data_IF_648458769787
#
_entry.id   IF_648458769787
#
_cell.length_a   1.000
_cell.length_b   1.000
_cell.length_c   1.000
_cell.angle_alpha   90.00
_cell.angle_beta   90.00
_cell.angle_gamma   90.00
#
_symmetry.space_group_name_H-M   'P 1'
#
loop_
_entity.id
_entity.type
_entity.pdbx_description
1 polymer ?
#
# COMPACT_ATOMS: atom_id res chain seq x y z
N UNK A 1 5.22 29.06 13.06
CA UNK A 1 4.18 29.75 12.22
C UNK A 1 4.73 29.90 10.58
N UNK A 2 6.25 30.05 9.93
CA UNK A 2 6.22 30.50 9.13
C UNK A 2 5.26 28.74 7.47
N UNK A 3 5.45 27.78 8.30
CA UNK A 3 5.00 26.77 7.39
C UNK A 3 3.19 27.02 7.07
N UNK A 4 2.39 27.11 7.83
CA UNK A 4 1.43 27.53 7.07
C UNK A 4 0.91 28.95 6.50
N UNK A 5 2.12 29.70 6.93
CA UNK A 5 1.77 31.14 5.58
C UNK A 5 2.07 30.62 4.36
N UNK A 6 3.09 29.89 4.17
CA UNK A 6 3.98 29.38 2.68
C UNK A 6 2.94 28.44 2.18
N UNK A 7 2.38 27.28 3.31
CA UNK A 7 0.86 27.00 2.51
C UNK A 7 -0.28 26.97 2.10
N UNK A 8 -0.36 28.21 2.76
CA UNK A 8 -1.57 28.95 2.16
C UNK A 8 -1.50 30.19 1.29
N UNK A 9 0.47 29.95 0.48
CA UNK A 9 0.61 30.91 -0.49
C UNK A 9 0.94 30.10 -1.65
N UNK A 10 0.43 28.53 -1.25
CA UNK A 10 0.43 28.02 -2.75
C UNK A 10 2.13 26.45 -2.38
N UNK A 11 2.27 27.03 -1.25
CA UNK A 11 4.03 26.98 -1.32
C UNK A 11 3.98 24.79 -1.23
N UNK A 12 4.28 24.08 -2.24
CA UNK A 12 3.73 22.89 -2.29
C UNK A 12 4.43 21.89 -0.96
N UNK A 13 5.72 21.83 -0.44
CA UNK A 13 6.17 21.57 0.09
C UNK A 13 5.53 21.27 1.67
N UNK A 14 5.27 22.74 2.16
CA UNK A 14 4.97 23.20 3.03
C UNK A 14 3.72 23.03 3.33
N UNK A 15 2.58 22.72 1.81
CA UNK A 15 1.45 22.07 2.41
C UNK A 15 1.26 20.52 2.01
N UNK A 16 2.27 19.90 1.67
CA UNK A 16 2.84 18.06 1.75
C UNK A 16 2.75 18.11 2.99
N UNK A 17 3.73 19.16 4.29
CA UNK A 17 3.83 18.87 5.78
C UNK A 17 3.26 18.49 6.53
N UNK A 18 2.20 19.90 6.28
CA UNK A 18 0.76 20.24 7.34
C UNK A 18 -0.01 18.91 6.55
N UNK A 19 -0.59 18.65 5.56
CA UNK A 19 -1.11 17.06 5.32
C UNK A 19 -0.64 16.13 5.98
N UNK A 20 0.93 16.01 6.11
CA UNK A 20 1.85 15.36 6.75
C UNK A 20 1.71 15.44 8.77
N UNK A 21 1.75 16.38 8.56
CA UNK A 21 1.48 16.57 10.34
C UNK A 21 -0.08 16.25 10.75
N UNK A 22 -0.94 16.76 9.68
CA UNK A 22 -2.76 16.74 10.19
C UNK A 22 -3.18 14.91 10.02
N UNK A 23 -2.51 13.98 9.44
CA UNK A 23 -2.99 13.21 8.90
C UNK A 23 -1.89 11.80 9.36
N UNK A 24 -0.98 12.44 10.10
CA UNK A 24 -0.34 11.36 11.08
C UNK A 24 0.93 10.70 10.27
N UNK A 25 1.14 11.05 9.47
CA UNK A 25 2.20 11.42 8.74
C UNK A 25 3.67 11.21 9.33
N UNK A 26 3.49 12.12 10.12
CA UNK A 26 5.07 12.82 10.86
C UNK A 26 4.22 13.41 12.38
N UNK A 27 5.50 13.44 13.14
CA UNK A 27 4.99 13.91 14.95
C UNK A 27 4.33 13.11 15.83
N UNK A 28 3.27 13.04 16.55
CA UNK A 28 2.75 12.33 18.01
C UNK A 28 1.94 11.91 17.13
N UNK A 29 0.93 12.10 16.44
CA UNK A 29 0.13 11.47 15.96
C UNK A 29 0.28 10.36 14.86
N UNK A 30 1.83 10.62 14.30
CA UNK A 30 1.96 9.37 13.66
C UNK A 30 1.95 8.50 14.65
N UNK A 31 2.68 8.39 15.78
CA UNK A 31 3.39 7.51 17.24
C UNK A 31 2.09 6.82 17.30
N UNK A 32 0.99 7.82 17.84
CA UNK A 32 -0.55 7.12 18.36
C UNK A 32 -1.22 6.42 17.65
N UNK A 33 -0.64 6.12 15.99
CA UNK A 33 -1.77 5.66 15.13
C UNK A 33 -0.17 4.12 14.99
N UNK A 34 0.41 4.27 15.27
CA UNK A 34 1.46 2.72 14.57
C UNK A 34 1.61 1.94 16.04
N UNK A 35 1.00 2.90 17.10
CA UNK A 35 1.87 2.23 18.57
C UNK A 35 0.86 1.08 19.00
N UNK A 36 -0.58 1.07 18.73
CA UNK A 36 -0.60 0.04 19.16
C UNK A 36 -0.39 -0.93 18.09
N UNK A 37 0.03 -0.79 16.83
CA UNK A 37 0.58 -2.12 15.90
C UNK A 37 1.64 -2.71 16.59
N UNK A 38 3.07 -2.09 17.25
CA UNK A 38 3.63 -2.43 17.66
C UNK A 38 3.80 -3.54 18.37
N UNK A 39 2.77 -3.79 19.59
CA UNK A 39 2.59 -4.85 20.68
C UNK A 39 1.42 -5.52 19.74
N UNK A 40 1.36 -6.78 20.27
CA UNK A 40 0.40 -8.01 19.81
C UNK A 40 0.13 -8.32 21.08
N UNK A 41 -1.11 -8.30 21.90
CA UNK A 41 -1.54 -8.72 23.24
C UNK A 41 -1.87 -10.52 22.73
N UNK A 42 -2.12 -10.36 21.52
CA UNK A 42 -2.99 -11.81 21.37
C UNK A 42 -0.90 -13.11 20.80
N UNK A 43 -0.23 -12.76 20.55
CA UNK A 43 1.03 -13.30 19.85
C UNK A 43 1.46 -13.71 20.95
N UNK A 44 1.55 -15.10 21.02
CA UNK A 44 2.89 -15.64 21.69
C UNK A 44 4.38 -15.25 21.99
N UNK A 45 4.62 -14.55 23.10
CA UNK A 45 5.71 -13.95 23.53
C UNK A 45 6.88 -15.15 23.12
N UNK A 46 8.02 -14.50 22.56
CA UNK A 46 9.07 -15.25 22.23
C UNK A 46 9.85 -15.64 23.87
N UNK A 47 10.79 -16.88 23.66
CA UNK A 47 11.46 -17.54 25.05
C UNK A 47 12.50 -15.98 24.74
N UNK A 48 13.05 -15.87 26.31
CA UNK A 48 13.92 -14.63 26.28
C UNK A 48 15.43 -15.42 25.62
N UNK A 49 16.28 -14.53 25.13
CA UNK A 49 17.46 -14.93 24.48
C UNK A 49 18.15 -15.18 25.11
N UNK A 50 18.38 -14.61 26.50
CA UNK A 50 19.21 -14.73 27.46
C UNK A 50 18.47 -14.95 28.85
N UNK A 51 18.25 -16.51 29.38
CA UNK A 51 17.36 -16.94 30.09
C UNK A 51 16.96 -16.01 31.76
N UNK A 52 18.29 -15.98 32.15
CA UNK A 52 17.85 -14.72 33.45
C UNK A 52 17.00 -13.58 33.34
N UNK A 53 17.26 -12.90 31.36
CA UNK A 53 16.90 -12.02 31.42
C UNK A 53 15.86 -11.41 30.86
N UNK A 54 14.58 -11.20 31.11
CA UNK A 54 13.21 -11.41 30.49
C UNK A 54 13.57 -10.25 29.49
N UNK A 55 13.86 -8.50 30.08
CA UNK A 55 14.18 -7.80 28.61
C UNK A 55 14.77 -8.29 27.52
N UNK A 56 15.65 -9.28 27.48
CA UNK A 56 16.31 -10.48 26.25
C UNK A 56 15.35 -11.05 25.30
N UNK A 57 14.12 -10.63 25.92
CA UNK A 57 12.89 -10.81 24.66
C UNK A 57 12.87 -10.12 23.48
N UNK A 58 13.32 -10.90 22.10
CA UNK A 58 12.88 -10.55 20.83
C UNK A 58 11.95 -9.81 20.14
N UNK A 59 11.94 -8.77 19.86
CA UNK A 59 10.52 -8.00 19.48
C UNK A 59 9.80 -8.70 18.14
N UNK A 60 7.99 -8.73 19.19
CA UNK A 60 7.40 -9.27 18.43
C UNK A 60 6.63 -8.32 17.18
N UNK A 61 6.58 -9.20 15.66
CA UNK A 61 5.67 -8.47 15.11
C UNK A 61 4.55 -8.69 15.10
N UNK A 62 3.54 -7.86 15.23
CA UNK A 62 2.01 -8.23 15.08
C UNK A 62 1.69 -8.34 13.46
N UNK A 63 0.16 -8.72 13.27
CA UNK A 63 0.35 -9.50 11.94
C UNK A 63 0.13 -8.08 10.63
N UNK A 64 -0.20 -6.99 11.48
CA UNK A 64 -0.46 -6.01 11.03
C UNK A 64 0.68 -4.95 10.68
N UNK A 65 1.69 -5.46 11.37
CA UNK A 65 3.25 -5.00 11.40
C UNK A 65 3.76 -5.38 10.20
N UNK A 66 3.96 -7.16 10.20
CA UNK A 66 4.32 -7.45 9.10
C UNK A 66 3.71 -7.35 8.00
N UNK A 67 2.85 -7.67 7.33
CA UNK A 67 2.32 -6.54 5.98
C UNK A 67 2.22 -5.57 5.80
N UNK A 68 2.51 -4.89 6.99
CA UNK A 68 3.10 -3.62 6.42
C UNK A 68 4.52 -3.12 5.88
N UNK A 69 5.06 -4.20 6.87
CA UNK A 69 6.67 -4.54 6.55
C UNK A 69 7.34 -4.88 5.30
N UNK A 70 6.53 -6.35 4.65
CA UNK A 70 6.56 -7.06 3.44
C UNK A 70 5.85 -6.29 2.30
N UNK A 71 5.01 -5.64 2.28
CA UNK A 71 4.52 -4.88 1.84
C UNK A 71 5.06 -3.69 0.88
N UNK A 72 4.91 -3.59 -0.67
CA UNK A 72 5.76 -2.51 -1.46
C UNK A 72 5.43 -0.74 -1.26
N UNK A 73 3.84 -0.68 -0.76
CA UNK A 73 2.82 0.61 -0.78
C UNK A 73 3.21 1.05 0.40
N UNK A 74 2.92 0.68 1.66
CA UNK A 74 3.24 1.01 3.29
C UNK A 74 4.67 1.29 3.43
N UNK A 75 5.81 1.09 2.62
CA UNK A 75 6.93 1.19 3.06
C UNK A 75 7.37 1.89 2.48
N UNK A 76 8.31 3.30 2.61
CA UNK A 76 9.02 4.10 2.31
C UNK A 76 10.27 3.44 1.32
N UNK A 77 10.80 2.25 1.87
CA UNK A 77 12.00 1.44 1.22
C UNK A 77 11.35 0.06 0.71
N UNK A 78 12.38 -0.30 0.08
CA UNK A 78 11.82 -1.19 -0.58
C UNK A 78 11.67 -2.38 0.48
N UNK A 79 10.54 -3.53 0.02
CA UNK A 79 9.91 -4.30 1.04
C UNK A 79 11.08 -5.40 1.90
N UNK A 80 10.44 -5.74 2.85
CA UNK A 80 11.31 -7.17 3.96
C UNK A 80 10.92 -8.39 3.78
N UNK A 81 11.86 -9.05 2.97
CA UNK A 81 11.34 -10.38 3.25
C UNK A 81 10.79 -11.38 4.61
N UNK A 82 9.36 -12.42 4.56
CA UNK A 82 9.55 -12.88 5.92
C UNK A 82 10.57 -13.47 6.20
N UNK A 83 11.48 -13.94 5.87
CA UNK A 83 13.12 -14.37 6.53
C UNK A 83 13.97 -13.06 7.22
N UNK A 84 13.93 -11.93 6.75
CA UNK A 84 14.45 -11.25 6.90
C UNK A 84 13.61 -10.51 8.65
N UNK A 85 12.57 -10.93 8.76
CA UNK A 85 11.77 -10.80 9.98
C UNK A 85 12.08 -11.40 10.70
N UNK A 86 12.57 -12.78 10.61
CA UNK A 86 12.86 -13.88 11.79
C UNK A 86 14.56 -13.61 12.06
N UNK A 87 15.13 -13.62 10.98
CA UNK A 87 16.48 -13.24 11.00
C UNK A 87 17.01 -11.83 10.43
N UNK A 88 17.01 -10.87 10.90
CA UNK A 88 18.02 -9.69 10.46
C UNK A 88 18.69 -10.15 9.70
N UNK A 89 19.08 -9.24 8.07
CA UNK A 89 20.38 -9.30 7.49
C UNK A 89 21.41 -8.84 8.36
N UNK A 90 21.25 -7.81 9.27
CA UNK A 90 22.30 -7.03 9.90
C UNK A 90 22.97 -7.88 11.00
N UNK A 91 22.18 -9.30 11.30
CA UNK A 91 23.26 -10.15 12.09
C UNK A 91 24.23 -11.08 11.51
N UNK A 92 25.34 -11.34 12.09
CA UNK A 92 25.87 -12.45 11.17
C UNK A 92 26.01 -13.81 11.08
N UNK A 93 25.97 -14.32 10.14
CA UNK A 93 25.86 -16.20 9.96
C UNK A 93 26.02 -16.56 11.28
N UNK A 94 26.90 -16.55 11.84
CA UNK A 94 27.54 -16.93 13.46
C UNK A 94 25.96 -16.68 14.62
N UNK A 95 25.51 -16.33 14.42
CA UNK A 95 24.30 -15.96 15.40
C UNK A 95 23.36 -17.41 15.18
N UNK A 96 23.59 -18.31 14.26
CA UNK A 96 22.85 -19.06 14.06
C UNK A 96 23.96 -20.05 14.67
N UNK A 97 23.71 -21.30 15.35
CA UNK A 97 24.77 -21.99 16.09
C UNK A 97 25.01 -22.99 15.30
N UNK A 98 23.74 -23.29 14.14
CA UNK A 98 24.07 -24.68 12.90
C UNK A 98 24.87 -24.26 12.06
N UNK A 99 25.70 -22.64 11.92
CA UNK A 99 26.42 -22.39 10.94
C UNK A 99 27.63 -22.59 11.17
N UNK A 100 28.71 -22.70 10.11
CA UNK A 100 29.77 -23.19 10.41
C UNK A 100 30.98 -21.96 10.74
N UNK A 101 30.22 -20.58 10.71
CA UNK A 101 30.94 -19.46 11.05
C UNK A 101 30.39 -19.76 12.59
N UNK A 102 29.78 -20.22 13.08
CA UNK A 102 29.84 -20.57 14.69
C UNK A 102 30.58 -21.64 15.03
N UNK A 103 30.51 -22.65 14.28
CA UNK A 103 31.58 -23.89 14.50
C UNK A 103 33.35 -23.33 14.75
N UNK A 104 33.22 -22.58 14.04
CA UNK A 104 34.92 -22.31 13.42
C UNK A 104 35.19 -20.68 14.90
N UNK A 105 34.60 -20.00 14.62
CA UNK A 105 34.90 -18.84 15.52
C UNK A 105 33.94 -18.60 16.70
N UNK A 106 33.61 -20.08 16.96
CA UNK A 106 32.26 -19.60 18.88
C UNK A 106 31.36 -18.99 18.19
N UNK A 107 30.38 -19.02 18.98
CA UNK A 107 29.00 -18.68 19.16
C UNK A 107 28.81 -17.17 19.08
N UNK A 108 27.79 -16.79 19.05
CA UNK A 108 27.65 -15.23 18.72
C UNK A 108 27.54 -14.85 20.38
N UNK A 109 27.62 -13.44 20.75
CA UNK A 109 27.52 -12.94 22.45
C UNK A 109 25.66 -12.32 21.77
N UNK A 110 24.98 -13.50 22.75
CA UNK A 110 23.88 -13.01 22.96
C UNK A 110 23.19 -11.65 23.02
N UNK A 111 23.41 -10.88 23.77
CA UNK A 111 23.71 -9.38 24.45
C UNK A 111 23.77 -8.53 22.89
N UNK A 112 24.83 -8.63 22.49
CA UNK A 112 25.24 -8.45 20.76
C UNK A 112 23.67 -8.81 20.02
N UNK A 113 23.27 -10.17 20.18
CA UNK A 113 22.29 -10.36 18.92
C UNK A 113 21.43 -9.73 19.75
N UNK A 114 20.54 -9.70 20.66
CA UNK A 114 19.09 -9.14 21.28
C UNK A 114 19.64 -7.71 20.65
N UNK A 115 20.15 -6.84 20.92
CA UNK A 115 20.71 -5.55 21.02
C UNK A 115 20.22 -5.32 19.38
N UNK A 116 21.06 -6.44 18.28
CA UNK A 116 21.13 -6.10 17.03
C UNK A 116 19.54 -5.93 16.23
N UNK A 117 18.56 -7.08 16.85
CA UNK A 117 17.72 -7.46 16.64
C UNK A 117 16.29 -5.88 17.09
N UNK A 118 16.74 -5.53 18.60
CA UNK A 118 16.01 -4.27 18.73
C UNK A 118 16.27 -3.55 17.86
N UNK A 119 17.73 -2.87 17.29
CA UNK A 119 18.19 -1.92 16.73
C UNK A 119 17.07 -1.98 15.25
N UNK A 120 17.30 -3.40 14.82
CA UNK A 120 16.84 -3.68 13.62
C UNK A 120 15.44 -3.30 13.14
N UNK A 121 14.60 -3.71 14.44
CA UNK A 121 13.27 -3.81 14.26
C UNK A 121 12.58 -2.33 14.67
N UNK A 122 13.02 -1.58 15.22
CA UNK A 122 13.57 0.11 15.45
C UNK A 122 13.55 0.80 14.35
N UNK A 123 14.32 0.25 13.42
CA UNK A 123 14.62 1.46 12.59
C UNK A 123 13.52 0.93 11.24
N UNK A 124 13.43 -0.49 11.35
CA UNK A 124 12.39 -0.78 10.53
C UNK A 124 11.22 -0.11 10.54
N UNK A 125 10.26 -0.58 11.46
CA UNK A 125 8.86 -0.26 11.90
C UNK A 125 9.04 1.53 11.47
N UNK A 126 10.06 2.14 11.57
CA UNK A 126 10.26 3.68 11.00
C UNK A 126 10.08 4.51 9.95
N UNK A 127 10.21 3.13 8.99
CA UNK A 127 10.04 3.34 7.66
C UNK A 127 8.73 3.09 6.92
N UNK A 128 8.04 2.32 8.04
CA UNK A 128 6.03 1.99 7.50
C UNK A 128 5.77 3.32 7.63
N UNK A 129 4.72 3.46 6.45
CA UNK A 129 3.64 4.66 6.50
C UNK A 129 2.40 3.94 7.57
N UNK A 130 2.26 4.86 8.29
CA UNK A 130 0.53 4.38 9.52
C UNK A 130 -0.04 4.04 8.22
N UNK A 131 -0.79 3.44 8.49
CA UNK A 131 -2.73 3.55 7.79
C UNK A 131 -2.88 4.03 8.61
N UNK A 132 -4.29 4.77 7.77
CA UNK A 132 -5.15 5.39 8.45
C UNK A 132 -6.72 4.73 9.54
N UNK A 133 -6.95 3.60 8.14
CA UNK A 133 -7.77 2.66 8.00
C UNK A 133 -7.51 0.94 8.21
N UNK A 134 -8.31 0.20 8.71
CA UNK A 134 -8.61 -1.03 7.79
C UNK A 134 -9.29 -0.96 7.32
N UNK A 135 -10.04 -1.98 6.60
CA UNK A 135 -11.04 -2.32 5.43
C UNK A 135 -11.49 -3.93 5.74
N UNK A 136 -12.56 -4.31 6.09
CA UNK A 136 -12.76 -5.60 6.60
C UNK A 136 -13.40 -6.09 4.91
N UNK A 137 -12.88 -7.00 4.24
CA UNK A 137 -13.34 -7.46 2.88
C UNK A 137 -13.79 -9.23 3.49
N UNK A 138 -15.12 -9.47 3.12
CA UNK A 138 -15.80 -10.72 3.43
C UNK A 138 -16.10 -11.45 2.19
N UNK A 139 -15.10 -12.34 2.05
CA UNK A 139 -15.38 -13.54 0.82
C UNK A 139 -16.80 -14.62 0.79
N UNK A 140 -17.12 -14.44 1.85
CA UNK A 140 -18.62 -15.45 1.98
C UNK A 140 -19.71 -15.91 0.82
N UNK A 141 -19.19 -14.71 0.12
CA UNK A 141 -20.85 -15.04 -1.32
C UNK A 141 -19.82 -14.21 -2.91
N UNK A 142 -18.97 -14.57 -3.53
CA UNK A 142 -18.53 -13.77 -4.97
C UNK A 142 -18.70 -12.38 -4.79
N UNK A 143 -19.49 -11.70 -3.99
CA UNK A 143 -19.52 -10.45 -3.57
C UNK A 143 -18.31 -10.03 -2.81
N UNK A 144 -17.29 -9.14 -3.10
CA UNK A 144 -16.59 -8.38 -2.11
C UNK A 144 -17.39 -7.25 -1.05
N UNK A 145 -18.18 -7.67 -0.27
CA UNK A 145 -18.10 -6.41 0.89
C UNK A 145 -17.08 -5.74 1.17
N UNK A 146 -17.03 -4.35 1.35
CA UNK A 146 -16.01 -3.61 2.37
C UNK A 146 -16.91 -2.98 3.09
N UNK A 147 -16.28 -3.56 4.69
CA UNK A 147 -16.69 -2.67 5.46
C UNK A 147 -15.63 -1.64 6.48
N UNK A 148 -15.81 -0.34 6.66
CA UNK A 148 -15.59 0.33 7.67
C UNK A 148 -15.69 0.74 8.50
N UNK A 149 -16.75 0.14 9.43
CA UNK A 149 -17.06 0.92 10.26
C UNK A 149 -16.52 0.06 11.34
N UNK A 150 -16.38 1.06 12.77
CA UNK A 150 -15.56 0.35 13.74
C UNK A 150 -15.86 -0.74 14.49
N UNK A 151 -17.53 -0.76 14.64
CA UNK A 151 -17.99 -1.66 15.64
C UNK A 151 -18.00 -2.76 14.46
N UNK A 152 -17.76 -2.97 12.80
CA UNK A 152 -17.71 -4.23 12.45
C UNK A 152 -16.18 -4.69 12.43
N UNK A 153 -15.05 -3.60 12.88
CA UNK A 153 -13.29 -3.93 12.98
C UNK A 153 -13.68 -4.98 14.07
N UNK A 154 -14.18 -3.99 15.29
CA UNK A 154 -14.10 -4.91 16.65
C UNK A 154 -14.75 -6.07 16.72
N UNK A 155 -16.12 -6.61 15.94
CA UNK A 155 -16.93 -7.30 16.02
C UNK A 155 -16.39 -8.66 15.34
N UNK A 156 -15.47 -8.14 14.08
CA UNK A 156 -14.03 -9.03 13.65
C UNK A 156 -12.72 -9.54 14.71
N UNK A 157 -12.97 -9.15 15.85
CA UNK A 157 -11.59 -8.77 16.57
C UNK A 157 -10.61 -8.33 16.19
N UNK A 158 -10.40 -7.54 15.19
CA UNK A 158 -9.52 -6.43 14.33
C UNK A 158 -9.34 -5.28 15.44
N UNK A 159 -8.28 -5.20 15.99
CA UNK A 159 -8.06 -3.68 16.27
C UNK A 159 -7.87 -2.12 15.85
N UNK A 160 -9.10 -1.53 16.56
CA UNK A 160 -9.48 -0.25 15.01
C UNK A 160 -7.74 0.57 15.25
N UNK A 161 -7.55 0.90 14.38
CA UNK A 161 -6.35 1.87 14.24
C UNK A 161 -6.75 3.31 13.74
N UNK A 162 -5.42 4.18 14.35
CA UNK A 162 -5.74 5.35 13.83
C UNK A 162 -7.38 6.54 14.40
N UNK A 163 -7.39 6.76 12.69
CA UNK A 163 -8.66 7.33 12.79
C UNK A 163 -10.06 6.59 12.52
N UNK A 164 -10.21 4.80 11.95
CA UNK A 164 -10.86 4.39 12.21
C UNK A 164 -12.71 4.87 12.22
N UNK A 165 -13.50 4.61 11.48
CA UNK A 165 -15.06 5.57 12.08
C UNK A 165 -15.00 6.74 11.85
N UNK A 166 -14.11 8.00 11.99
CA UNK A 166 -13.86 8.79 11.49
C UNK A 166 -14.48 10.09 10.51
N UNK A 167 -14.54 8.75 9.46
CA UNK A 167 -15.23 9.32 7.99
C UNK A 167 -14.01 10.20 6.94
N UNK A 168 -12.42 10.25 8.03
CA UNK A 168 -11.74 11.38 7.38
C UNK A 168 -10.72 10.40 6.07
N UNK A 169 -10.77 9.19 6.16
CA UNK A 169 -10.53 8.56 4.16
C UNK A 169 -10.98 8.93 3.54
N UNK A 170 -12.59 8.66 3.82
CA UNK A 170 -13.49 8.77 2.93
C UNK A 170 -13.44 10.64 2.27
N UNK A 171 -13.42 11.19 3.34
CA UNK A 171 -13.56 12.71 2.98
C UNK A 171 -12.47 13.10 2.17
N UNK A 172 -11.29 12.19 2.16
CA UNK A 172 -10.27 12.27 1.31
C UNK A 172 -10.72 12.17 0.03
N UNK A 173 -10.72 10.96 0.19
CA UNK A 173 -11.41 10.39 -1.51
C UNK A 173 -12.70 11.43 -1.89
N UNK A 174 -13.52 11.51 -1.44
CA UNK A 174 -14.56 12.56 -2.00
C UNK A 174 -13.97 14.03 -2.63
N UNK A 175 -12.87 14.59 -2.29
CA UNK A 175 -12.44 15.48 -2.21
C UNK A 175 -11.21 15.53 -3.78
N UNK A 176 -10.65 13.69 -3.71
CA UNK A 176 -10.14 13.57 -5.04
C UNK A 176 -10.76 13.28 -5.99
N UNK A 177 -12.03 12.71 -5.59
CA UNK A 177 -13.37 12.26 -6.45
C UNK A 177 -12.77 11.30 -7.43
N UNK A 178 -13.35 10.41 -8.39
CA UNK A 178 -13.04 9.61 -9.07
C UNK A 178 -11.98 9.40 -9.89
N UNK A 179 -10.71 8.14 -9.97
CA UNK A 179 -9.76 8.43 -11.01
C UNK A 179 -10.21 8.52 -12.72
N UNK A 180 -11.00 8.07 -12.93
CA UNK A 180 -11.77 8.13 -14.59
C UNK A 180 -12.62 9.21 -14.52
N UNK A 181 -12.41 10.62 -15.04
CA UNK A 181 -13.03 11.49 -15.27
C UNK A 181 -13.70 11.19 -16.82
N UNK A 182 -14.59 11.18 -17.11
CA UNK A 182 -15.20 11.73 -18.87
C UNK A 182 -14.26 12.47 -18.96
N UNK A 183 -13.33 12.36 -20.12
CA UNK A 183 -13.24 13.33 -20.93
C UNK A 183 -14.08 14.84 -21.51
N UNK A 184 -13.37 15.88 -20.69
CA UNK A 184 -14.46 16.87 -21.13
C UNK A 184 -14.74 16.68 -22.68
N UNK A 185 -16.00 17.05 -22.71
CA UNK A 185 -16.00 16.52 -24.55
C UNK A 185 -16.08 18.06 -24.86
N UNK A 186 -15.43 18.21 -26.40
CA UNK A 186 -14.67 19.00 -26.93
C UNK A 186 -15.94 19.74 -27.19
N UNK A 187 -15.59 21.48 -27.81
CA UNK A 187 -16.07 22.58 -27.88
C UNK A 187 -17.65 21.84 -29.08
N UNK A 188 -17.23 21.06 -30.03
CA UNK A 188 -17.17 20.28 -31.28
C UNK A 188 -18.28 19.06 -31.04
N UNK A 189 -18.29 19.01 -30.23
CA UNK A 189 -19.05 17.63 -29.39
C UNK A 189 -20.38 17.96 -28.45
N UNK A 190 -20.17 19.22 -27.49
CA UNK A 190 -20.64 19.60 -26.97
C UNK A 190 -22.05 20.31 -27.88
N UNK A 191 -21.91 20.75 -29.19
CA UNK A 191 -22.58 21.33 -30.04
C UNK A 191 -23.64 20.73 -30.65
N UNK A 192 -23.23 19.22 -30.80
CA UNK A 192 -23.74 17.49 -31.58
C UNK A 192 -24.97 17.18 -30.30
N UNK A 193 -24.65 17.41 -29.07
CA UNK A 193 -25.50 17.53 -27.99
C UNK A 193 -26.51 17.88 -27.74
N UNK A 194 -27.48 18.77 -28.27
CA UNK A 194 -28.38 19.96 -27.86
C UNK A 194 -28.39 19.36 -26.30
N UNK A 195 -28.39 18.17 -24.98
CA UNK A 195 -29.34 17.98 -23.86
C UNK A 195 -28.29 17.46 -22.92
N UNK A 196 -26.83 17.69 -23.05
CA UNK A 196 -25.67 16.59 -22.45
C UNK A 196 -25.60 17.68 -20.78
N UNK A 197 -26.24 17.72 -19.94
CA UNK A 197 -26.17 17.71 -18.59
C UNK A 197 -25.30 17.51 -18.34
N UNK A 198 -24.37 18.43 -17.41
CA UNK A 198 -22.89 18.35 -17.32
C UNK A 198 -23.53 17.38 -16.06
N UNK A 199 -22.63 16.21 -15.60
CA UNK A 199 -23.04 15.47 -14.04
C UNK A 199 -22.39 16.44 -13.09
N UNK A 200 -23.11 16.67 -12.00
CA UNK A 200 -22.37 17.66 -10.74
C UNK A 200 -21.43 16.59 -10.37
N UNK A 201 -20.34 16.93 -10.79
CA UNK A 201 -19.03 16.51 -10.23
C UNK A 201 -18.88 16.70 -8.48
N UNK A 202 -19.53 15.60 -7.76
CA UNK A 202 -18.61 15.64 -6.35
C UNK A 202 -17.60 16.08 -5.67
N UNK A 203 -16.58 16.33 -7.00
CA UNK A 203 -15.12 16.55 -6.68
C UNK A 203 -14.92 18.27 -6.36
N UNK A 204 -13.72 18.38 -5.51
CA UNK A 204 -13.34 19.68 -5.85
C UNK A 204 -12.56 20.44 -6.30
N UNK A 205 -13.44 21.37 -6.45
CA UNK A 205 -13.16 22.49 -8.01
C UNK A 205 -11.48 22.29 -8.15
N UNK A 206 -10.97 22.76 -7.14
CA UNK A 206 -9.35 23.16 -7.27
C UNK A 206 -8.66 21.58 -7.84
N UNK A 207 -8.40 21.60 -9.07
CA UNK A 207 -6.91 20.46 -9.24
C UNK A 207 -6.04 20.41 -8.68
N UNK A 208 -5.61 21.34 -8.21
CA UNK A 208 -4.46 21.53 -7.50
C UNK A 208 -4.45 20.83 -6.11
N UNK A 209 -5.58 21.35 -5.27
CA UNK A 209 -6.18 20.80 -3.71
C UNK A 209 -5.94 19.39 -4.15
N UNK A 210 -6.43 18.34 -5.14
CA UNK A 210 -6.77 17.36 -5.42
C UNK A 210 -5.63 16.99 -5.92
N UNK A 211 -4.81 17.54 -6.66
CA UNK A 211 -3.46 16.55 -6.60
C UNK A 211 -2.88 16.51 -5.59
N UNK A 212 -2.58 17.53 -4.47
CA UNK A 212 -2.14 17.23 -3.51
C UNK A 212 -2.66 16.18 -2.20
N UNK A 213 -3.77 16.24 -2.39
CA UNK A 213 -5.13 14.72 -1.79
C UNK A 213 -4.66 13.46 -2.43
N UNK A 214 -4.66 13.25 -3.65
CA UNK A 214 -3.89 12.25 -4.56
C UNK A 214 -2.12 11.73 -3.97
N UNK A 215 -1.96 12.76 -3.74
CA UNK A 215 -0.59 12.43 -3.42
C UNK A 215 -0.10 11.85 -1.77
N UNK A 216 -1.41 12.41 -0.86
CA UNK A 216 -1.81 12.14 0.27
C UNK A 216 -1.62 11.04 0.87
N UNK A 217 -2.53 10.15 -0.94
CA UNK A 217 -3.71 9.18 -0.46
C UNK A 217 -2.31 7.88 -1.47
N UNK A 218 -1.51 8.07 -2.20
CA UNK A 218 -0.32 7.04 -2.53
C UNK A 218 0.50 7.56 -0.99
N UNK A 219 0.68 8.12 -0.49
CA UNK A 219 1.52 7.79 0.81
C UNK A 219 0.50 7.06 1.94
N UNK A 220 -0.64 6.87 1.55
CA UNK A 220 -1.80 6.52 2.45
C UNK A 220 -1.72 5.13 2.48
N UNK A 221 -1.40 4.07 3.08
CA UNK A 221 -1.91 2.60 3.16
C UNK A 221 -3.05 2.36 3.72
N UNK A 222 -3.89 1.83 2.54
CA UNK A 222 -5.14 1.04 3.53
C UNK A 222 -5.05 -0.38 3.31
N UNK A 223 -4.91 -0.74 4.86
CA UNK A 223 -5.01 -2.42 5.93
C UNK A 223 -6.29 -2.96 5.35
N UNK A 224 -6.08 -3.67 4.71
CA UNK A 224 -7.03 -4.92 4.32
C UNK A 224 -7.15 -6.69 5.33
N UNK A 225 -8.75 -6.76 5.73
CA UNK A 225 -8.30 -7.94 6.19
C UNK A 225 -9.49 -8.85 6.16
N UNK A 226 -8.86 -9.79 5.18
CA UNK A 226 -9.63 -10.87 4.17
C UNK A 226 -9.95 -11.90 5.29
N UNK A 227 -11.37 -12.23 5.50
CA UNK A 227 -11.83 -13.22 6.51
C UNK A 227 -12.25 -14.19 5.49
N UNK A 228 -11.80 -15.22 6.04
CA UNK A 228 -11.90 -16.88 5.01
C UNK A 228 -12.61 -17.57 6.34
N UNK A 229 -13.46 -18.52 5.27
CA UNK A 229 -13.53 -19.66 6.54
C UNK A 229 -12.90 -20.97 5.62
N UNK A 230 -12.31 -21.77 6.62
CA UNK A 230 -12.23 -23.34 6.37
C UNK A 230 -13.43 -24.36 5.95
N UNK A 231 -12.84 -25.23 5.44
CA UNK A 231 -13.93 -26.29 4.80
C UNK A 231 -14.23 -27.05 6.52
N UNK A 232 -13.33 -26.97 7.78
CA UNK A 232 -13.55 -26.99 8.92
C UNK A 232 -14.29 -26.47 9.92
N UNK A 233 -15.25 -24.98 9.12
CA UNK A 233 -15.65 -23.76 9.45
C UNK A 233 -14.36 -23.22 10.78
N UNK A 234 -13.05 -23.17 10.75
CA UNK A 234 -12.15 -22.75 11.45
C UNK A 234 -12.16 -21.43 10.39
N UNK A 235 -12.13 -20.02 11.41
CA UNK A 235 -12.39 -18.50 10.75
C UNK A 235 -10.96 -18.49 10.77
N UNK A 236 -10.11 -18.11 9.61
CA UNK A 236 -9.11 -17.52 9.52
C UNK A 236 -9.11 -16.34 8.90
N UNK A 237 -7.91 -15.15 9.16
CA UNK A 237 -7.82 -14.06 7.93
C UNK A 237 -6.58 -13.36 8.35
N UNK A 238 -6.82 -12.96 6.83
CA UNK A 238 -5.60 -12.38 6.51
C UNK A 238 -5.22 -10.77 6.04
N UNK A 239 -4.12 -10.36 6.91
CA UNK A 239 -3.94 -8.94 6.54
C UNK A 239 -3.51 -9.07 4.73
N UNK A 240 -4.08 -7.66 3.98
CA UNK A 240 -3.20 -7.30 2.85
C UNK A 240 -3.32 -5.74 2.55
N UNK A 241 -2.56 -5.30 1.94
CA UNK A 241 -1.93 -3.62 2.12
C UNK A 241 -2.31 -3.08 0.48
N UNK A 242 -3.01 -2.50 0.38
CA UNK A 242 -3.01 -1.86 -1.09
C UNK A 242 -3.09 0.00 -0.91
N UNK A 243 -3.27 0.68 -1.99
CA UNK A 243 -3.25 1.70 -2.11
C UNK A 243 -4.32 1.96 -2.52
N UNK A 244 -5.31 3.29 -2.43
CA UNK A 244 -7.11 3.27 -3.36
C UNK A 244 -6.39 3.85 -4.64
N UNK A 245 -7.18 3.65 -5.67
CA UNK A 245 -7.40 3.49 -7.15
C UNK A 245 -6.78 5.15 -7.56
N UNK A 246 -7.42 5.96 -6.47
CA UNK A 246 -6.98 7.38 -6.95
C UNK A 246 -5.71 8.14 -6.19
N UNK A 247 -5.18 7.64 -5.99
CA UNK A 247 -3.48 7.80 -5.47
C UNK A 247 -2.90 8.32 -5.96
N UNK A 248 -1.99 8.79 -5.93
CA UNK A 248 -0.87 9.50 -6.99
C UNK A 248 0.46 8.65 -6.09
N UNK A 249 1.01 7.54 -7.22
CA UNK A 249 1.99 6.51 -6.18
C UNK A 249 2.80 6.38 -7.74
N UNK A 250 4.14 5.93 -7.59
CA UNK A 250 4.91 5.34 -8.06
C UNK A 250 4.66 4.19 -8.55
N UNK A 251 4.33 3.64 -8.10
CA UNK A 251 3.93 1.76 -7.90
C UNK A 251 2.30 1.98 -8.78
N UNK A 252 1.92 2.68 -8.91
CA UNK A 252 0.51 2.44 -9.35
C UNK A 252 0.67 3.34 -10.74
N UNK A 253 1.41 3.87 -10.86
CA UNK A 253 1.69 4.41 -12.75
C UNK A 253 1.34 3.38 -14.20
N UNK A 254 2.24 2.37 -13.55
CA UNK A 254 1.83 0.80 -14.68
C UNK A 254 0.45 0.09 -14.43
N UNK A 255 -0.15 0.52 -13.08
CA UNK A 255 -1.52 -0.45 -12.92
C UNK A 255 -2.43 -0.22 -14.20
N UNK A 256 -3.14 -1.58 -14.70
CA UNK A 256 -4.20 -1.71 -15.71
C UNK A 256 -5.29 -1.00 -15.01
N UNK A 257 -5.44 -0.94 -13.68
CA UNK A 257 -6.74 -0.54 -13.35
C UNK A 257 -6.99 1.35 -13.72
N UNK A 258 -5.57 2.12 -14.10
CA UNK A 258 -5.51 3.27 -14.47
C UNK A 258 -5.70 3.79 -15.68
N UNK A 259 -4.99 2.86 -16.63
CA UNK A 259 -5.35 2.95 -18.09
C UNK A 259 -6.51 2.62 -18.08
N UNK A 260 -7.38 3.79 -18.55
CA UNK A 260 -8.88 4.05 -19.28
C UNK A 260 -9.16 2.39 -19.80
N UNK A 261 -9.79 1.47 -19.85
CA UNK A 261 -9.82 0.31 -20.58
C UNK A 261 -10.75 0.64 -21.57
N UNK A 262 -9.50 0.29 -22.70
CA UNK A 262 -9.56 0.63 -24.01
C UNK A 262 -10.41 -0.34 -25.20
N UNK A 263 -11.62 0.08 -24.12
CA UNK A 263 -13.03 -1.04 -24.45
C UNK A 263 -13.84 -0.09 -24.70
N UNK A 264 -13.75 1.80 -25.20
CA UNK A 264 -14.44 2.33 -26.43
C UNK A 264 -14.44 1.25 -27.72
N UNK A 265 -15.40 1.26 -28.35
CA UNK A 265 -16.08 0.09 -29.22
C UNK A 265 -15.01 0.89 -30.61
N UNK A 266 -14.53 1.58 -30.50
CA UNK A 266 -13.51 2.84 -31.29
C UNK A 266 -12.29 2.01 -31.50
N UNK A 267 -11.64 1.71 -30.12
CA UNK A 267 -10.32 1.24 -29.90
C UNK A 267 -10.27 -0.18 -30.02
N UNK A 268 -11.51 -0.92 -29.91
CA UNK A 268 -11.58 -2.31 -30.17
C UNK A 268 -11.63 -2.36 -31.98
N UNK A 269 -12.35 -1.46 -32.48
CA UNK A 269 -12.28 -1.70 -34.22
C UNK A 269 -10.86 -1.23 -34.61
N UNK A 270 -10.39 -0.24 -33.73
CA UNK A 270 -9.04 -0.23 -34.42
C UNK A 270 -8.46 -1.24 -34.03
N UNK A 271 -7.78 -2.23 -33.01
CA UNK A 271 -7.61 -3.34 -32.87
C UNK A 271 -7.27 -4.50 -33.70
N UNK A 272 -8.80 -4.40 -34.15
CA UNK A 272 -9.54 -4.48 -35.60
C UNK A 272 -8.94 -4.91 -36.66
N UNK A 273 -8.92 -3.47 -37.18
CA UNK A 273 -8.29 -3.22 -37.92
C UNK A 273 -6.51 -3.62 -38.13
N UNK A 274 -5.68 -3.13 -37.20
CA UNK A 274 -4.67 -3.37 -37.10
C UNK A 274 -4.43 -4.72 -37.06
N UNK A 275 -5.01 -5.92 -36.53
CA UNK A 275 -4.89 -7.13 -36.84
C UNK A 275 -5.02 -7.75 -38.63
N UNK A 276 -6.14 -7.12 -38.84
CA UNK A 276 -6.06 -7.30 -40.38
C UNK A 276 -5.08 -7.19 -41.24
N UNK A 277 -4.21 -6.05 -40.77
CA UNK A 277 -3.36 -5.26 -41.76
C UNK A 277 -1.75 -6.17 -41.56
N UNK A 278 -1.79 -6.89 -40.61
CA UNK A 278 -0.37 -7.77 -40.30
C UNK A 278 -1.20 -9.49 -41.05
N UNK A 279 -2.18 -9.51 -41.19
CA UNK A 279 -2.37 -10.60 -42.01
C UNK A 279 -2.51 -10.45 -43.64
N UNK A 280 -2.69 -9.26 -43.80
CA UNK A 280 -2.23 -9.03 -45.54
C UNK A 280 -0.62 -9.09 -45.57
N UNK A 281 -0.07 -8.26 -44.91
CA UNK A 281 1.50 -8.29 -45.23
C UNK A 281 2.22 -9.64 -45.69
N UNK A 282 2.08 -10.19 -47.00
CA UNK A 282 2.86 -11.31 -47.63
C UNK A 282 4.02 -11.44 -46.87
N UNK A 283 4.35 -12.49 -46.90
CA UNK A 283 5.69 -13.37 -46.20
C UNK A 283 7.22 -12.89 -46.97
N UNK A 284 7.40 -11.63 -47.26
CA UNK A 284 8.53 -10.96 -48.20
C UNK A 284 9.90 -11.81 -47.95
N UNK A 285 9.92 -12.34 -46.97
CA UNK A 285 11.45 -12.47 -46.56
C UNK A 285 12.08 -14.22 -46.86
N UNK A 286 11.32 -14.73 -47.79
CA UNK A 286 11.77 -15.72 -48.70
C UNK A 286 12.77 -16.06 -49.89
N UNK A 287 13.06 -14.08 -50.30
CA UNK A 287 14.52 -14.57 -51.62
C UNK A 287 15.19 -13.81 -50.93
N UNK A 288 16.20 -14.25 -50.13
CA UNK A 288 17.71 -14.27 -50.02
C UNK A 288 18.52 -15.35 -50.97
N UNK A 289 18.41 -15.29 -52.40
CA UNK A 289 19.14 -16.45 -52.98
C UNK A 289 20.40 -16.53 -52.82
N UNK A 290 21.29 -16.91 -52.36
CA UNK A 290 22.38 -17.26 -52.73
C UNK A 290 23.15 -17.33 -54.11
N UNK A 291 23.57 -16.87 -54.51
CA UNK A 291 24.60 -16.63 -55.87
C UNK A 291 26.09 -16.32 -55.40
N UNK A 292 26.80 -17.11 -55.12
CA UNK A 292 28.12 -16.84 -55.13
C UNK A 292 28.99 -18.68 -56.13
N UNK A 293 29.30 -18.28 -57.31
CA UNK A 293 30.45 -19.06 -58.11
C UNK A 293 31.21 -18.32 -57.52
#
# INVERSE_FOLDING_TARGET
>A
MHKIEAANNGGHDAFAHVLDLAYGRKGKLRWEIIEPILSDSNAQIPAPIIPSVKKSQPPVYSPELQTLLTSSDSRRTKPLSLKSLAFPPTLPSRANPASEDARLLGPFSKRREVNTRWRYFSKEWKKVRPPLQVVLTNTISEETQFATSSDEVVRAGIRGIGMQGRGVFEDIKAIVGPVITPKRLTRRERHGDGNATCPKTTRHPSRWLRRRFQELLGRTPVLAYSRHTDKDGLIYGKYSVSLPENALAPSLRFDSSRIPEVYTSADQQWLQLTSREDEEKPNSKAAHVDTRL
#
